data_IF_136985382227
#
_entry.id   IF_136985382227
#
_cell.length_a   1.000
_cell.length_b   1.000
_cell.length_c   1.000
_cell.angle_alpha   90.00
_cell.angle_beta   90.00
_cell.angle_gamma   90.00
#
_symmetry.space_group_name_H-M   'P 1'
#
loop_
_entity.id
_entity.type
_entity.pdbx_description
1 polymer ?
#
# COMPACT_ATOMS: atom_id res chain seq x y z
N UNK A 1 -12.00 22.42 29.22
CA UNK A 1 -11.27 20.71 28.11
C UNK A 1 -10.27 20.02 29.25
N UNK A 2 -11.46 19.46 29.68
CA UNK A 2 -10.91 18.32 30.73
C UNK A 2 -10.90 17.00 29.67
N UNK A 3 -9.57 16.89 29.40
CA UNK A 3 -9.07 15.35 28.95
C UNK A 3 -9.45 14.27 30.09
N UNK A 4 -10.37 13.57 30.40
CA UNK A 4 -10.36 12.32 30.91
C UNK A 4 -9.32 11.35 30.97
N UNK A 5 -8.56 11.22 31.75
CA UNK A 5 -6.70 10.61 31.36
C UNK A 5 -7.28 8.92 30.95
N UNK A 6 -7.96 8.37 30.65
CA UNK A 6 -8.41 6.90 30.50
C UNK A 6 -9.00 6.81 29.63
N UNK A 7 -9.28 7.22 28.04
CA UNK A 7 -9.72 6.63 27.27
C UNK A 7 -9.19 7.28 25.99
N UNK A 8 -8.34 6.26 24.96
CA UNK A 8 -7.14 5.93 24.29
C UNK A 8 -8.22 6.23 22.81
N UNK A 9 -8.79 6.85 22.75
CA UNK A 9 -9.75 7.38 21.24
C UNK A 9 -10.24 8.73 22.02
N UNK A 10 -10.27 9.94 21.74
CA UNK A 10 -11.40 11.07 21.37
C UNK A 10 -12.48 11.04 20.92
N UNK A 11 -13.48 11.18 21.80
CA UNK A 11 -14.86 11.53 21.73
C UNK A 11 -14.95 13.21 21.37
N UNK A 12 -15.74 12.88 19.96
CA UNK A 12 -16.32 14.64 20.33
C UNK A 12 -18.25 14.58 20.07
N UNK A 13 -18.17 15.71 20.80
CA UNK A 13 -19.82 15.98 20.70
C UNK A 13 -19.64 17.22 19.68
N UNK A 14 -20.24 16.95 18.40
CA UNK A 14 -20.10 17.44 16.70
C UNK A 14 -21.66 18.70 17.07
N UNK A 15 -22.05 18.47 17.89
CA UNK A 15 -23.00 19.43 18.08
C UNK A 15 -22.74 20.94 18.68
N UNK A 16 -21.42 20.70 19.56
CA UNK A 16 -21.03 21.53 20.37
C UNK A 16 -19.41 22.14 19.86
N UNK A 17 -19.09 21.57 18.91
CA UNK A 17 -17.88 21.72 17.91
C UNK A 17 -18.58 23.51 17.36
N UNK A 18 -17.33 24.55 17.66
CA UNK A 18 -17.36 24.73 16.54
C UNK A 18 -16.80 25.10 14.90
N UNK A 19 -16.78 25.97 14.00
CA UNK A 19 -16.30 25.92 13.13
C UNK A 19 -15.06 25.33 12.95
N UNK A 20 -14.32 25.60 13.57
CA UNK A 20 -12.36 25.76 13.22
C UNK A 20 -12.34 24.10 14.41
N UNK A 21 -12.98 23.72 14.98
CA UNK A 21 -12.73 22.10 15.63
C UNK A 21 -13.23 21.43 14.91
N UNK A 22 -14.33 21.90 14.24
CA UNK A 22 -15.48 20.69 13.79
C UNK A 22 -13.96 20.52 12.01
N UNK A 23 -13.37 21.45 11.93
CA UNK A 23 -11.94 21.70 10.68
C UNK A 23 -11.50 20.54 11.25
N UNK A 24 -10.68 21.04 12.10
CA UNK A 24 -9.46 20.17 13.11
C UNK A 24 -9.68 18.82 13.29
N UNK A 25 -10.50 18.55 13.73
CA UNK A 25 -11.60 16.95 13.62
C UNK A 25 -11.74 16.11 12.58
N UNK A 26 -12.45 16.63 10.91
CA UNK A 26 -12.18 16.24 10.25
C UNK A 26 -10.71 16.43 8.96
N UNK A 27 -9.65 17.13 9.89
CA UNK A 27 -8.45 17.17 9.16
C UNK A 27 -8.00 15.88 9.49
N UNK A 28 -6.89 15.56 8.08
CA UNK A 28 -6.24 13.96 8.18
C UNK A 28 -5.12 14.90 8.72
N UNK A 29 -4.22 13.45 9.35
CA UNK A 29 -3.40 14.21 9.95
C UNK A 29 -2.04 14.07 9.08
N UNK A 30 -1.54 15.54 9.32
CA UNK A 30 -0.55 16.29 8.33
C UNK A 30 0.71 14.94 8.46
N UNK A 31 1.24 14.72 6.94
CA UNK A 31 2.32 13.68 7.19
C UNK A 31 3.56 14.47 6.60
N UNK A 32 4.32 15.20 7.62
CA UNK A 32 5.94 15.93 7.19
C UNK A 32 6.52 14.57 7.23
N UNK A 33 7.75 15.80 6.25
CA UNK A 33 8.66 15.09 5.36
C UNK A 33 8.79 14.91 4.30
N UNK A 34 7.53 15.11 3.64
CA UNK A 34 7.41 15.27 1.89
C UNK A 34 8.49 15.47 1.17
N UNK A 35 9.59 17.11 1.33
CA UNK A 35 10.33 17.59 0.33
C UNK A 35 11.79 17.10 0.48
N UNK A 36 11.60 16.04 2.04
CA UNK A 36 13.19 15.23 2.14
C UNK A 36 12.80 13.67 1.44
N UNK A 37 11.80 13.51 2.00
CA UNK A 37 11.37 11.35 1.52
C UNK A 37 11.09 11.81 -0.31
N UNK A 38 11.09 12.76 -0.78
CA UNK A 38 11.02 13.53 -2.61
C UNK A 38 12.56 13.18 -2.86
N UNK A 39 12.96 14.20 -1.99
CA UNK A 39 14.68 13.92 -2.42
C UNK A 39 15.06 12.49 -2.62
N UNK A 40 15.10 11.80 -1.49
CA UNK A 40 15.60 10.59 -1.51
C UNK A 40 14.66 9.37 -2.66
N UNK A 41 13.57 9.74 -2.30
CA UNK A 41 12.70 8.63 -3.74
C UNK A 41 13.72 9.35 -5.02
N UNK A 42 14.04 10.57 -5.72
CA UNK A 42 14.52 10.56 -6.94
C UNK A 42 15.70 10.60 -7.12
N UNK A 43 16.59 10.68 -5.74
CA UNK A 43 17.94 9.83 -5.84
C UNK A 43 17.90 8.62 -5.99
N UNK A 44 16.84 7.63 -5.74
CA UNK A 44 17.09 5.82 -6.07
C UNK A 44 16.47 5.66 -7.66
N UNK A 45 15.48 6.49 -7.78
CA UNK A 45 15.00 6.27 -9.43
C UNK A 45 16.09 7.17 -10.34
N UNK A 46 17.00 7.78 -9.67
CA UNK A 46 18.02 8.34 -10.83
C UNK A 46 19.40 7.26 -10.71
N UNK A 47 19.37 6.54 -9.70
CA UNK A 47 20.69 5.96 -9.67
C UNK A 47 20.16 4.33 -10.00
N UNK A 48 19.10 3.83 -10.13
CA UNK A 48 17.76 3.00 -10.74
C UNK A 48 18.37 3.09 -12.24
N UNK A 49 18.09 3.99 -13.19
CA UNK A 49 17.99 4.49 -14.50
C UNK A 49 19.80 4.64 -15.29
N UNK A 50 20.88 4.76 -13.92
CA UNK A 50 22.21 5.07 -13.69
C UNK A 50 22.62 3.22 -14.19
N UNK A 51 22.29 2.35 -12.93
CA UNK A 51 23.06 1.12 -12.16
C UNK A 51 22.14 0.16 -13.19
N UNK A 52 20.93 0.18 -12.94
CA UNK A 52 20.12 -0.49 -13.71
C UNK A 52 19.98 -2.10 -12.22
N UNK A 53 19.80 -3.20 -12.73
CA UNK A 53 19.47 -4.51 -11.85
C UNK A 53 21.01 -5.01 -11.05
N UNK A 54 22.36 -3.75 -11.12
CA UNK A 54 23.11 -4.20 -9.74
C UNK A 54 22.37 -3.04 -8.92
N UNK A 55 22.09 -2.02 -9.01
CA UNK A 55 21.38 -1.12 -7.98
C UNK A 55 20.33 -1.81 -7.65
N UNK A 56 19.42 -2.34 -8.15
CA UNK A 56 18.03 -3.05 -7.42
C UNK A 56 18.44 -4.66 -6.37
N UNK A 57 19.62 -4.97 -6.84
CA UNK A 57 20.10 -6.08 -5.79
C UNK A 57 20.89 -5.42 -4.75
N UNK A 58 21.60 -4.30 -5.06
CA UNK A 58 22.36 -3.93 -3.68
C UNK A 58 21.03 -3.28 -3.09
N UNK A 59 20.24 -2.50 -3.29
CA UNK A 59 18.91 -2.00 -2.55
C UNK A 59 18.28 -3.19 -1.78
N UNK A 60 17.82 -4.37 -2.09
CA UNK A 60 17.55 -5.19 -1.85
C UNK A 60 18.15 -5.89 -0.91
N UNK A 61 19.60 -6.25 -0.97
CA UNK A 61 20.57 -6.64 -0.18
C UNK A 61 20.45 -5.39 1.24
N UNK A 62 20.34 -4.29 0.90
CA UNK A 62 20.55 -3.48 2.03
C UNK A 62 18.85 -3.38 2.97
N UNK A 63 18.10 -3.45 2.25
CA UNK A 63 16.57 -2.85 2.62
C UNK A 63 15.89 -4.26 3.10
N UNK A 64 15.96 -5.47 2.33
CA UNK A 64 14.84 -6.42 2.65
C UNK A 64 16.37 -7.88 3.35
N UNK A 65 17.67 -7.27 3.17
CA UNK A 65 18.73 -7.92 3.86
C UNK A 65 18.98 -9.62 2.97
N UNK A 66 18.67 -9.34 2.01
CA UNK A 66 18.29 -10.78 1.13
C UNK A 66 19.32 -10.67 -0.07
N UNK A 67 20.25 -11.44 -0.41
CA UNK A 67 21.01 -11.66 -1.80
C UNK A 67 20.35 -12.51 -2.88
N UNK A 68 19.56 -11.63 -3.92
CA UNK A 68 18.94 -12.12 -5.52
C UNK A 68 19.68 -12.43 -6.26
N UNK A 69 20.10 -13.81 -6.40
CA UNK A 69 20.51 -14.32 -7.85
C UNK A 69 19.78 -13.59 -8.76
N UNK A 70 18.07 -13.74 -8.62
CA UNK A 70 17.31 -13.88 -9.95
C UNK A 70 16.41 -12.45 -9.57
N UNK A 71 16.22 -11.42 -10.10
CA UNK A 71 15.14 -10.52 -9.60
C UNK A 71 13.84 -11.07 -10.33
N UNK A 72 13.36 -11.94 -11.22
CA UNK A 72 12.78 -12.58 -11.95
C UNK A 72 12.02 -13.57 -11.08
N UNK A 73 10.94 -13.78 -10.62
CA UNK A 73 10.74 -15.47 -9.70
C UNK A 73 10.27 -16.01 -11.12
N UNK A 74 10.88 -17.04 -10.98
CA UNK A 74 10.73 -18.71 -12.05
C UNK A 74 9.36 -18.91 -12.15
N UNK A 75 8.19 -19.48 -12.95
CA UNK A 75 7.28 -19.95 -13.34
C UNK A 75 7.11 -20.92 -12.80
N UNK A 76 7.66 -22.13 -12.48
CA UNK A 76 8.06 -23.23 -11.74
C UNK A 76 8.07 -22.97 -10.36
N UNK A 77 8.42 -21.87 -9.71
CA UNK A 77 8.23 -21.46 -8.40
C UNK A 77 7.02 -20.81 -8.16
N UNK A 78 6.37 -20.04 -8.60
CA UNK A 78 4.77 -19.39 -8.79
C UNK A 78 4.08 -20.65 -8.76
N UNK A 79 4.10 -21.85 -9.94
CA UNK A 79 3.23 -22.84 -10.31
C UNK A 79 3.58 -23.71 -8.23
N UNK A 80 4.56 -24.27 -8.23
CA UNK A 80 4.89 -24.91 -6.54
C UNK A 80 4.23 -24.03 -5.72
N UNK A 81 4.64 -22.95 -5.82
CA UNK A 81 3.50 -21.97 -4.32
C UNK A 81 2.04 -21.85 -4.80
N UNK A 82 1.27 -21.86 -5.95
CA UNK A 82 0.31 -21.90 -6.01
C UNK A 82 -0.03 -23.31 -5.40
N UNK A 83 0.38 -24.49 -5.66
CA UNK A 83 0.03 -25.74 -5.51
C UNK A 83 0.50 -26.27 -3.92
N UNK A 84 1.23 -25.54 -2.83
CA UNK A 84 1.20 -25.75 -1.39
C UNK A 84 -0.33 -24.93 -1.15
N UNK A 85 -1.10 -24.28 -2.00
CA UNK A 85 -2.35 -23.64 -1.03
C UNK A 85 -3.51 -24.40 -0.87
N UNK A 86 -3.96 -24.35 0.56
CA UNK A 86 -5.32 -25.30 0.68
C UNK A 86 -6.60 -25.02 0.07
N UNK A 87 -6.92 -26.39 -0.16
CA UNK A 87 -8.25 -25.74 -0.88
C UNK A 87 -9.27 -25.19 -0.78
N UNK A 88 -9.51 -25.03 0.59
CA UNK A 88 -10.19 -23.95 1.33
C UNK A 88 -9.65 -22.43 0.60
N UNK A 89 -8.19 -22.38 1.05
CA UNK A 89 -7.81 -20.90 0.16
C UNK A 89 -8.37 -20.31 -0.73
N UNK A 90 -7.76 -22.13 -1.64
CA UNK A 90 -7.80 -21.61 -2.97
C UNK A 90 -9.13 -21.18 -3.54
N UNK A 91 -10.24 -21.70 -3.43
CA UNK A 91 -11.76 -21.61 -3.60
C UNK A 91 -12.00 -20.03 -2.80
N UNK A 92 -11.40 -19.84 -1.79
CA UNK A 92 -11.62 -18.41 -1.26
C UNK A 92 -11.24 -17.41 -2.18
N UNK A 93 -9.81 -17.19 -2.99
CA UNK A 93 -9.47 -16.68 -3.58
C UNK A 93 -9.60 -16.79 -5.26
N UNK A 94 -10.48 -17.74 -5.45
CA UNK A 94 -11.69 -17.57 -6.85
C UNK A 94 -12.50 -16.98 -6.96
N UNK A 95 -13.33 -17.53 -5.79
CA UNK A 95 -14.76 -16.32 -4.93
C UNK A 95 -14.42 -14.83 -5.07
N UNK A 96 -12.95 -14.80 -4.29
CA UNK A 96 -12.83 -13.00 -4.48
C UNK A 96 -12.58 -12.35 -5.72
N UNK A 97 -11.84 -12.95 -6.84
CA UNK A 97 -11.79 -12.70 -8.13
C UNK A 97 -13.06 -12.84 -9.19
N UNK A 98 -13.89 -13.76 -8.96
CA UNK A 98 -15.15 -14.04 -9.24
C UNK A 98 -15.58 -12.69 -9.42
N UNK A 99 -15.99 -12.05 -8.11
CA UNK A 99 -16.93 -10.88 -7.93
C UNK A 99 -16.06 -9.37 -8.16
N UNK A 100 -14.66 -9.62 -8.39
CA UNK A 100 -14.17 -8.57 -8.53
C UNK A 100 -13.85 -8.47 -9.85
N UNK A 101 -14.15 -9.44 -10.84
CA UNK A 101 -14.07 -9.30 -11.96
C UNK A 101 -15.82 -9.00 -12.37
N UNK A 102 -16.82 -9.49 -11.96
CA UNK A 102 -18.21 -9.64 -12.07
C UNK A 102 -18.18 -7.65 -11.94
N UNK A 103 -18.10 -7.40 -10.59
CA UNK A 103 -17.97 -5.41 -10.40
C UNK A 103 -17.12 -4.81 -11.71
N UNK A 104 -16.17 -4.81 -12.26
CA UNK A 104 -15.32 -3.90 -12.70
C UNK A 104 -15.77 -4.21 -14.24
N UNK A 105 -15.96 -5.42 -14.68
CA UNK A 105 -16.81 -5.31 -15.87
C UNK A 105 -18.06 -4.31 -15.80
N UNK A 106 -19.21 -4.87 -15.08
CA UNK A 106 -20.68 -3.83 -15.06
C UNK A 106 -20.05 -2.44 -14.65
N UNK A 107 -18.90 -2.22 -13.92
CA UNK A 107 -18.50 -0.97 -13.88
C UNK A 107 -17.53 -0.12 -14.96
N UNK A 108 -17.18 -0.87 -16.01
CA UNK A 108 -16.33 -0.20 -17.25
C UNK A 108 -17.20 1.10 -18.01
N UNK A 109 -16.90 2.23 -17.17
CA UNK A 109 -17.01 3.51 -18.24
C UNK A 109 -16.60 3.14 -19.28
N UNK A 110 -17.47 3.30 -20.18
CA UNK A 110 -16.98 2.87 -21.87
C UNK A 110 -15.84 4.48 -22.24
N UNK A 111 -14.74 4.78 -22.24
CA UNK A 111 -14.19 5.98 -22.19
C UNK A 111 -14.58 6.80 -24.09
N UNK A 112 -15.57 6.35 -24.55
CA UNK A 112 -16.12 6.98 -25.91
C UNK A 112 -17.00 7.41 -25.21
N UNK A 113 -18.11 7.24 -24.21
CA UNK A 113 -19.75 7.96 -23.76
C UNK A 113 -19.65 9.66 -23.67
#
# INVERSE_FOLDING_TARGET
MTLEPNNLLPRFDWSRLDASQRRAVLARPARSGGAELSAQVARIIAQVRADGDTCLRALTRRYDGVELGELAVPIEQIRAAGAELSPALRDAMAQARQRLLQFHAATQVDPAA
#
